data_IF_748221629613
#
_entry.id   IF_748221629613
#
_cell.length_a   1.000
_cell.length_b   1.000
_cell.length_c   1.000
_cell.angle_alpha   90.00
_cell.angle_beta   90.00
_cell.angle_gamma   90.00
#
_symmetry.space_group_name_H-M   'P 1'
#
loop_
_entity.id
_entity.type
_entity.pdbx_description
1 polymer ?
#
# COMPACT_ATOMS: atom_id res chain seq x y z
N UNK A 1 -41.52 -5.40 26.85
CA UNK A 1 -40.82 -5.62 27.64
C UNK A 1 -39.83 -6.30 27.23
N UNK A 2 -38.36 -5.89 26.72
CA UNK A 2 -37.73 -6.55 26.11
C UNK A 2 -36.59 -6.68 27.02
N UNK A 3 -36.80 -8.06 27.98
CA UNK A 3 -35.89 -8.20 28.80
C UNK A 3 -34.07 -8.12 28.00
N UNK A 4 -33.66 -7.23 28.52
CA UNK A 4 -31.74 -7.35 28.32
C UNK A 4 -31.56 -8.39 29.45
N UNK A 5 -31.02 -9.50 28.58
CA UNK A 5 -30.81 -10.46 29.60
C UNK A 5 -29.22 -9.97 29.78
N UNK A 6 -28.66 -9.90 30.90
CA UNK A 6 -27.22 -9.97 31.64
C UNK A 6 -25.92 -10.99 30.69
N UNK A 7 -25.11 -10.58 30.00
CA UNK A 7 -24.50 -11.83 29.88
C UNK A 7 -23.42 -12.31 30.40
N UNK A 8 -23.45 -11.80 31.81
CA UNK A 8 -22.69 -11.90 32.93
C UNK A 8 -23.35 -12.90 34.24
N UNK A 9 -24.29 -13.16 33.49
CA UNK A 9 -25.33 -13.71 34.60
C UNK A 9 -25.44 -15.66 34.65
N UNK A 10 -24.29 -16.37 35.67
CA UNK A 10 -23.83 -17.36 36.09
C UNK A 10 -24.92 -18.41 36.10
N UNK A 11 -26.54 -18.27 36.13
CA UNK A 11 -27.49 -18.80 35.95
C UNK A 11 -28.15 -18.74 34.66
N UNK A 12 -27.67 -18.35 33.42
CA UNK A 12 -27.86 -18.22 31.90
C UNK A 12 -27.59 -19.43 31.36
N UNK A 13 -28.14 -20.59 30.85
CA UNK A 13 -27.00 -21.57 30.27
C UNK A 13 -27.40 -20.70 28.88
N UNK A 14 -26.28 -20.63 28.08
CA UNK A 14 -26.44 -20.12 27.12
C UNK A 14 -26.78 -21.35 26.05
N UNK A 15 -27.53 -21.17 25.35
CA UNK A 15 -28.15 -22.56 24.61
C UNK A 15 -27.60 -22.82 23.36
N UNK A 16 -27.55 -24.54 23.77
CA UNK A 16 -26.44 -25.08 22.95
C UNK A 16 -25.87 -24.86 21.78
N UNK A 17 -24.64 -25.33 21.29
CA UNK A 17 -24.51 -25.31 20.46
C UNK A 17 -25.35 -25.57 19.03
N UNK A 18 -25.61 -25.02 18.30
CA UNK A 18 -26.46 -25.14 16.73
C UNK A 18 -25.50 -26.77 15.94
N UNK A 19 -24.60 -27.19 16.39
CA UNK A 19 -23.71 -28.18 15.86
C UNK A 19 -24.49 -29.49 16.28
N UNK A 20 -25.05 -29.26 17.34
CA UNK A 20 -25.45 -31.05 17.67
C UNK A 20 -24.90 -31.81 18.36
N UNK A 21 -23.47 -31.39 18.50
CA UNK A 21 -22.26 -32.30 19.22
C UNK A 21 -22.34 -31.91 20.63
N UNK A 22 -22.03 -30.64 20.37
CA UNK A 22 -21.48 -29.88 21.90
C UNK A 22 -22.81 -29.08 22.89
N UNK A 23 -22.54 -29.35 24.66
CA UNK A 23 -23.63 -29.00 25.40
C UNK A 23 -23.31 -27.66 24.91
N UNK A 24 -22.67 -26.72 24.80
CA UNK A 24 -22.60 -25.44 24.65
C UNK A 24 -21.67 -25.03 23.67
N UNK A 25 -21.54 -23.52 23.26
CA UNK A 25 -20.65 -23.05 22.49
C UNK A 25 -19.11 -22.91 22.85
N UNK A 26 -18.49 -22.83 23.94
CA UNK A 26 -17.82 -22.66 24.46
C UNK A 26 -16.68 -24.43 24.26
N UNK A 27 -17.81 -25.68 24.27
CA UNK A 27 -17.36 -26.37 24.29
C UNK A 27 -16.66 -27.19 22.82
N UNK A 28 -17.79 -26.36 21.70
CA UNK A 28 -17.89 -25.99 20.61
C UNK A 28 -16.44 -25.71 20.17
N UNK A 29 -16.28 -24.69 20.64
CA UNK A 29 -15.12 -23.75 20.32
C UNK A 29 -13.43 -24.39 20.70
N UNK A 30 -13.65 -24.56 22.45
CA UNK A 30 -12.55 -25.92 22.99
C UNK A 30 -12.49 -27.04 21.82
N UNK A 31 -13.15 -27.85 21.31
CA UNK A 31 -13.13 -28.50 20.76
C UNK A 31 -12.71 -28.49 19.30
N UNK A 32 -12.54 -27.67 18.54
CA UNK A 32 -12.37 -26.75 17.34
C UNK A 32 -11.00 -26.41 17.50
N UNK A 33 -10.35 -25.69 18.86
CA UNK A 33 -9.63 -25.05 18.78
C UNK A 33 -8.09 -26.00 19.25
N UNK A 34 -7.38 -26.77 19.08
CA UNK A 34 -6.76 -27.53 20.25
C UNK A 34 -5.85 -26.50 21.18
N UNK A 35 -5.48 -24.86 20.60
CA UNK A 35 -4.91 -23.94 21.98
C UNK A 35 -5.83 -23.56 22.86
N UNK A 36 -7.43 -23.87 22.79
CA UNK A 36 -8.61 -23.69 23.90
C UNK A 36 -8.27 -24.22 24.77
N UNK A 37 -7.81 -25.89 24.50
CA UNK A 37 -7.52 -26.46 25.39
C UNK A 37 -6.28 -26.26 26.74
N UNK A 38 -5.17 -25.41 26.07
CA UNK A 38 -4.03 -24.86 26.93
C UNK A 38 -4.20 -24.01 28.22
N UNK A 39 -3.96 -24.69 29.39
CA UNK A 39 -3.83 -24.18 30.77
C UNK A 39 -2.34 -23.13 31.00
N UNK A 40 -2.08 -23.21 29.82
CA UNK A 40 -0.48 -22.08 30.11
C UNK A 40 -1.11 -21.13 30.79
N UNK A 41 0.04 -20.32 31.83
CA UNK A 41 -1.10 -18.93 31.90
C UNK A 41 -0.83 -18.00 30.79
N UNK A 42 0.54 -18.27 30.26
CA UNK A 42 0.96 -17.36 28.95
C UNK A 42 0.30 -17.00 28.13
N UNK A 43 -0.28 -18.17 27.50
CA UNK A 43 -0.73 -18.51 26.17
C UNK A 43 -2.68 -18.17 26.76
N UNK A 44 -3.74 -17.96 28.36
CA UNK A 44 -4.31 -17.98 28.32
C UNK A 44 -4.47 -16.00 28.55
N UNK A 45 -3.46 -15.55 29.02
CA UNK A 45 -3.16 -14.05 29.33
C UNK A 45 -3.25 -13.03 27.85
N UNK A 46 -2.23 -14.49 27.15
CA UNK A 46 -2.55 -13.46 25.52
C UNK A 46 -3.62 -13.89 24.79
N UNK A 47 -4.20 -14.47 25.49
CA UNK A 47 -6.37 -14.29 24.32
C UNK A 47 -6.67 -13.54 25.08
N UNK A 48 -6.62 -13.67 26.54
CA UNK A 48 -7.41 -12.46 26.58
C UNK A 48 -7.06 -11.19 26.49
N UNK A 49 -5.77 -10.83 26.75
CA UNK A 49 -5.18 -9.47 25.52
C UNK A 49 -5.96 -9.26 24.22
N UNK A 50 -5.59 -10.31 23.50
CA UNK A 50 -6.33 -10.49 22.23
C UNK A 50 -7.72 -10.27 21.71
N UNK A 51 -8.78 -11.05 22.42
CA UNK A 51 -10.06 -10.87 22.41
C UNK A 51 -10.33 -9.34 23.08
N UNK A 52 -9.81 -8.46 24.29
CA UNK A 52 -10.02 -7.33 24.66
C UNK A 52 -9.46 -6.58 23.41
N UNK A 53 -8.55 -6.60 22.75
CA UNK A 53 -8.46 -5.84 21.59
C UNK A 53 -9.49 -5.93 20.72
N UNK A 54 -9.42 -7.08 20.05
CA UNK A 54 -10.47 -7.28 19.13
C UNK A 54 -11.87 -6.49 19.77
N UNK A 55 -12.44 -6.45 21.02
CA UNK A 55 -13.88 -5.97 21.58
C UNK A 55 -13.00 -4.38 21.67
N UNK A 56 -12.07 -3.86 21.91
CA UNK A 56 -12.23 -2.66 22.00
C UNK A 56 -12.04 -1.92 20.46
N UNK A 57 -11.53 -2.86 19.73
CA UNK A 57 -11.47 -1.84 18.06
C UNK A 57 -12.54 -2.35 17.22
N UNK A 58 -13.46 -3.08 18.07
CA UNK A 58 -14.87 -3.91 17.43
C UNK A 58 -15.73 -3.95 18.18
N UNK A 59 -16.25 -2.72 18.62
CA UNK A 59 -16.71 -2.60 19.80
C UNK A 59 -18.57 -2.82 19.69
N UNK A 60 -19.26 -2.87 18.36
CA UNK A 60 -20.43 -3.28 17.80
C UNK A 60 -20.45 -5.12 17.25
N UNK A 61 -20.71 -6.12 18.05
CA UNK A 61 -20.54 -7.53 17.61
C UNK A 61 -21.14 -8.12 16.64
N UNK A 62 -21.87 -6.82 15.67
CA UNK A 62 -22.18 -7.42 14.30
C UNK A 62 -20.75 -7.05 13.51
N UNK A 63 -20.19 -6.16 13.40
CA UNK A 63 -19.05 -5.97 12.84
C UNK A 63 -17.60 -6.79 13.44
N UNK A 64 -17.42 -6.97 14.71
CA UNK A 64 -16.76 -8.20 14.92
C UNK A 64 -16.79 -9.50 14.79
N UNK A 65 -18.12 -10.27 14.99
CA UNK A 65 -18.45 -11.35 13.41
C UNK A 65 -18.45 -11.65 12.35
N UNK A 66 -18.47 -10.30 11.94
CA UNK A 66 -17.97 -10.09 10.21
C UNK A 66 -16.68 -10.27 10.33
N UNK A 67 -15.57 -9.49 11.03
CA UNK A 67 -14.29 -9.67 10.91
C UNK A 67 -13.74 -10.91 11.09
N UNK A 68 -14.45 -11.55 12.11
CA UNK A 68 -14.13 -12.81 12.56
C UNK A 68 -13.90 -14.01 11.42
N UNK A 69 -15.47 -14.00 10.73
CA UNK A 69 -15.65 -14.59 9.36
C UNK A 69 -15.08 -14.63 8.23
N UNK A 70 -14.40 -12.85 7.92
CA UNK A 70 -13.55 -12.53 7.10
C UNK A 70 -12.29 -13.47 7.76
N UNK A 71 -11.38 -12.98 8.74
CA UNK A 71 -10.50 -13.75 8.67
C UNK A 71 -10.35 -15.66 8.70
N UNK A 72 -11.44 -15.69 9.22
CA UNK A 72 -12.05 -17.05 9.57
C UNK A 72 -11.71 -18.29 7.80
N UNK A 73 -12.65 -17.53 6.94
CA UNK A 73 -12.90 -17.27 5.69
C UNK A 73 -11.69 -17.66 4.85
N UNK A 74 -10.63 -17.05 5.38
CA UNK A 74 -9.08 -17.16 4.68
C UNK A 74 -8.23 -18.29 5.02
N UNK A 75 -8.18 -18.54 6.40
CA UNK A 75 -7.83 -19.79 6.86
C UNK A 75 -7.77 -20.89 6.37
N UNK A 76 -8.41 -21.30 5.48
CA UNK A 76 -8.70 -22.52 5.07
C UNK A 76 -7.79 -23.01 3.58
N UNK A 77 -6.62 -21.40 3.53
CA UNK A 77 -5.90 -21.95 2.28
C UNK A 77 -4.80 -22.19 2.72
N UNK A 78 -4.25 -23.21 2.47
CA UNK A 78 -2.99 -24.03 2.03
C UNK A 78 -1.90 -23.53 2.29
N UNK A 79 -1.52 -23.99 3.84
CA UNK A 79 0.22 -23.86 4.54
C UNK A 79 0.58 -24.84 3.98
N UNK A 80 1.92 -24.11 3.35
CA UNK A 80 3.08 -24.76 2.32
C UNK A 80 3.79 -26.00 3.99
N UNK A 81 3.49 -27.28 4.32
CA UNK A 81 3.73 -28.26 3.89
C UNK A 81 5.76 -28.18 4.74
N UNK A 82 6.32 -27.28 3.97
CA UNK A 82 7.77 -27.38 4.08
C UNK A 82 8.35 -25.98 4.87
N UNK A 83 8.73 -26.90 5.91
CA UNK A 83 9.72 -26.15 7.02
C UNK A 83 10.46 -24.70 6.38
N UNK A 84 10.04 -23.40 7.22
CA UNK A 84 10.20 -22.26 6.69
C UNK A 84 12.07 -22.07 7.24
N UNK A 85 12.82 -21.05 6.60
CA UNK A 85 14.19 -21.51 6.60
C UNK A 85 14.80 -20.24 7.64
N UNK A 86 13.71 -18.92 7.49
CA UNK A 86 13.98 -18.22 8.48
C UNK A 86 12.21 -17.72 9.12
N UNK A 87 11.84 -17.58 10.38
CA UNK A 87 10.54 -17.45 11.08
C UNK A 87 10.08 -15.79 11.82
N UNK A 88 11.32 -15.52 11.95
CA UNK A 88 11.44 -13.59 12.49
C UNK A 88 11.69 -12.82 11.61
N UNK A 89 10.79 -12.00 10.91
CA UNK A 89 10.93 -11.00 9.88
C UNK A 89 11.01 -9.34 10.11
N UNK A 90 12.30 -8.79 9.59
CA UNK A 90 11.89 -7.30 9.78
C UNK A 90 11.59 -6.44 8.61
N UNK A 91 10.18 -5.93 8.41
CA UNK A 91 9.44 -5.09 7.03
C UNK A 91 9.93 -3.99 7.44
N UNK A 92 10.10 -2.85 6.99
CA UNK A 92 10.02 -1.30 6.53
C UNK A 92 9.19 -0.80 5.98
N UNK A 93 8.29 0.12 6.59
CA UNK A 93 7.40 0.57 6.21
C UNK A 93 7.58 2.45 6.60
N UNK A 94 6.37 2.86 5.23
CA UNK A 94 6.25 4.01 5.92
C UNK A 94 4.65 4.48 6.29
N UNK A 95 4.37 5.09 6.88
CA UNK A 95 2.60 5.35 7.30
C UNK A 95 2.20 6.20 6.51
N UNK A 96 1.64 5.24 5.63
CA UNK A 96 1.01 5.81 4.42
C UNK A 96 -0.21 5.08 4.42
N UNK A 97 -1.49 4.84 3.28
CA UNK A 97 -2.36 3.92 3.22
C UNK A 97 -2.07 3.31 1.82
N UNK A 98 -0.79 3.63 1.54
CA UNK A 98 -0.19 2.32 0.38
C UNK A 98 0.05 1.11 1.26
N UNK A 99 0.49 1.26 2.39
CA UNK A 99 1.60 0.00 3.09
C UNK A 99 -0.14 -0.92 3.61
N UNK A 100 -0.82 -0.25 3.32
CA UNK A 100 -2.46 -1.32 4.20
C UNK A 100 -1.86 -2.42 4.34
N UNK A 101 -2.04 -3.26 3.44
CA UNK A 101 -1.64 -4.91 3.25
C UNK A 101 -0.82 -5.38 4.33
N UNK A 102 0.32 -4.30 3.41
CA UNK A 102 1.51 -4.95 4.91
C UNK A 102 1.49 -4.86 6.04
N UNK A 103 0.78 -3.52 6.64
CA UNK A 103 0.54 -3.39 7.86
C UNK A 103 -0.84 -3.90 8.41
N UNK A 104 -2.16 -3.92 8.05
CA UNK A 104 -2.64 -4.91 8.55
C UNK A 104 -2.73 -6.52 8.64
N UNK A 105 -1.76 -7.04 8.01
CA UNK A 105 -1.65 -8.58 7.76
C UNK A 105 -0.86 -8.58 9.40
N UNK A 106 -0.65 -7.73 10.05
CA UNK A 106 0.22 -8.43 11.33
C UNK A 106 -1.09 -8.36 12.46
N UNK A 107 -1.80 -7.02 12.45
CA UNK A 107 -3.15 -7.30 13.59
C UNK A 107 -3.94 -8.07 13.21
N UNK A 108 -4.19 -8.48 11.58
CA UNK A 108 -5.35 -9.46 11.31
C UNK A 108 -4.37 -10.76 11.40
N UNK A 109 -3.45 -10.89 12.00
CA UNK A 109 -2.25 -12.15 11.68
C UNK A 109 -2.24 -13.16 10.28
N UNK A 110 -2.45 -12.30 8.83
CA UNK A 110 -2.02 -13.62 8.18
C UNK A 110 -0.62 -13.57 8.20
N UNK A 111 0.31 -12.95 8.74
CA UNK A 111 1.61 -13.68 8.98
C UNK A 111 1.90 -14.18 10.15
N UNK A 112 1.39 -14.38 10.90
CA UNK A 112 1.46 -15.42 11.83
C UNK A 112 0.39 -17.10 11.34
N UNK A 113 -0.74 -16.87 10.56
CA UNK A 113 -1.35 -17.92 9.55
C UNK A 113 -0.54 -18.59 8.85
N UNK A 114 0.60 -17.78 8.35
CA UNK A 114 1.60 -18.66 7.70
C UNK A 114 2.82 -19.21 8.44
N UNK A 115 3.16 -19.30 9.80
CA UNK A 115 3.77 -19.65 10.57
C UNK A 115 4.72 -18.36 10.88
N UNK A 116 4.68 -16.91 10.51
CA UNK A 116 5.81 -16.01 10.47
C UNK A 116 5.89 -15.31 11.70
N UNK A 117 6.58 -14.83 12.31
CA UNK A 117 6.82 -13.69 13.20
C UNK A 117 7.31 -12.45 12.34
N UNK A 118 6.33 -11.53 12.37
CA UNK A 118 6.88 -10.06 11.64
C UNK A 118 6.91 -9.19 12.46
N UNK A 119 8.16 -8.51 12.72
CA UNK A 119 8.33 -7.14 13.29
C UNK A 119 8.48 -5.99 12.24
N UNK A 120 6.77 -5.34 12.10
CA UNK A 120 6.71 -4.44 11.30
C UNK A 120 7.60 -2.72 12.04
N UNK A 121 8.80 -2.02 11.34
CA UNK A 121 9.66 -0.87 11.13
C UNK A 121 8.87 -0.01 10.83
N UNK A 122 8.28 0.96 11.52
CA UNK A 122 7.67 2.10 11.13
C UNK A 122 9.19 3.16 10.57
N UNK A 123 9.34 3.86 9.06
CA UNK A 123 10.46 4.46 8.92
C UNK A 123 9.97 5.89 8.63
N UNK A 124 10.17 7.39 8.70
CA UNK A 124 10.20 7.98 7.88
C UNK A 124 10.34 8.81 6.79
N UNK A 125 10.67 7.96 6.15
CA UNK A 125 11.51 8.15 4.86
C UNK A 125 12.20 7.20 3.91
N UNK A 126 11.66 7.23 2.43
CA UNK A 126 12.49 5.82 1.64
C UNK A 126 13.91 6.12 1.56
N UNK A 127 14.55 7.09 2.30
CA UNK A 127 15.65 6.81 2.01
C UNK A 127 16.40 5.76 2.92
N UNK A 128 15.72 5.90 3.85
CA UNK A 128 16.04 4.93 5.30
C UNK A 128 15.73 3.67 4.93
N UNK A 129 14.05 3.31 4.30
CA UNK A 129 14.11 2.05 4.03
C UNK A 129 14.92 1.56 3.13
N UNK A 130 15.80 2.05 1.79
CA UNK A 130 16.64 1.72 0.87
C UNK A 130 17.61 1.08 1.50
N UNK A 131 18.28 1.76 2.21
CA UNK A 131 19.30 1.95 3.08
C UNK A 131 19.67 0.83 4.01
N UNK A 132 18.05 0.50 4.98
CA UNK A 132 17.57 -0.33 6.06
C UNK A 132 17.83 -1.73 5.12
N UNK A 133 17.48 -1.87 3.95
CA UNK A 133 17.53 -3.01 2.70
C UNK A 133 18.58 -3.62 2.27
N UNK A 134 19.58 -2.17 2.04
CA UNK A 134 21.23 -2.72 1.39
C UNK A 134 22.24 -3.30 2.64
N UNK A 135 21.49 -2.72 3.80
CA UNK A 135 22.37 -3.36 5.44
C UNK A 135 21.48 -4.61 5.10
N UNK A 136 20.36 -5.47 4.71
CA UNK A 136 20.12 -6.21 5.33
C UNK A 136 19.46 -6.51 6.61
N UNK A 137 19.13 -4.77 7.44
CA UNK A 137 18.25 -4.74 8.54
C UNK A 137 16.92 -4.64 7.98
N UNK A 138 16.54 -4.88 6.81
CA UNK A 138 14.96 -5.34 6.81
C UNK A 138 15.49 -6.40 5.60
N UNK A 139 14.30 -7.84 6.22
CA UNK A 139 14.40 -8.96 5.19
C UNK A 139 13.27 -8.33 4.09
N UNK A 140 12.20 -7.16 3.57
CA UNK A 140 11.57 -6.80 2.91
C UNK A 140 11.00 -5.34 3.64
N UNK A 141 10.71 -4.85 2.34
CA UNK A 141 10.13 -3.20 2.58
C UNK A 141 8.80 -3.00 1.65
N UNK A 142 8.34 -2.08 2.25
CA UNK A 142 7.79 -1.16 1.64
C UNK A 142 8.51 -0.36 0.60
N UNK A 143 8.72 -0.15 -0.88
CA UNK A 143 8.93 0.66 -1.54
C UNK A 143 8.11 1.51 -2.23
N UNK A 144 8.24 2.82 -2.95
CA UNK A 144 7.76 3.42 -4.28
C UNK A 144 7.75 2.46 -5.34
N UNK A 145 7.18 2.18 -6.14
CA UNK A 145 7.03 1.38 -7.51
C UNK A 145 8.08 1.47 -8.31
N UNK A 146 9.40 2.60 -8.52
CA UNK A 146 9.87 2.58 -9.43
C UNK A 146 11.37 2.49 -8.53
N UNK A 147 11.45 2.63 -7.10
CA UNK A 147 12.77 2.26 -6.13
C UNK A 147 13.71 0.75 -6.52
N UNK A 148 12.72 -0.34 -6.79
CA UNK A 148 13.18 -1.68 -6.80
C UNK A 148 13.81 -1.43 -8.22
N UNK A 149 13.73 -0.80 -8.96
CA UNK A 149 14.60 -0.66 -10.89
C UNK A 149 15.61 0.36 -10.42
N UNK A 150 15.58 1.23 -10.00
CA UNK A 150 16.78 2.23 -9.58
C UNK A 150 17.86 1.43 -9.31
N UNK A 151 17.30 0.88 -7.86
CA UNK A 151 18.38 -0.08 -6.58
C UNK A 151 19.07 -0.94 -7.76
N UNK A 152 18.61 -2.01 -8.30
CA UNK A 152 19.15 -2.67 -9.30
C UNK A 152 19.99 -2.30 -9.85
N UNK A 153 19.36 -0.97 -10.94
CA UNK A 153 20.37 -0.16 -11.87
C UNK A 153 21.50 0.60 -11.30
N UNK A 154 21.48 0.52 -9.82
CA UNK A 154 22.49 1.60 -9.14
C UNK A 154 21.99 2.49 -9.17
N UNK A 155 21.02 3.14 -9.78
CA UNK A 155 20.78 4.56 -9.61
C UNK A 155 20.43 5.09 -8.15
N UNK A 156 21.69 6.03 -7.51
CA UNK A 156 21.53 6.74 -6.36
C UNK A 156 21.71 6.07 -4.98
N UNK A 157 22.35 4.92 -5.60
CA UNK A 157 22.88 3.81 -4.90
C UNK A 157 23.66 3.06 -5.47
N UNK A 158 24.24 1.94 -4.26
CA UNK A 158 24.76 0.57 -5.15
C UNK A 158 23.66 -0.32 -5.10
N UNK A 159 24.36 -0.44 -6.55
CA UNK A 159 23.29 -1.80 -7.17
C UNK A 159 23.24 -3.04 -6.58
N UNK A 160 22.07 -3.25 -6.42
CA UNK A 160 21.58 -4.83 -5.56
C UNK A 160 20.30 -5.48 -6.45
N UNK A 161 20.13 -6.55 -7.03
CA UNK A 161 19.35 -6.95 -7.40
C UNK A 161 17.97 -6.91 -6.81
N UNK A 162 16.79 -6.73 -6.95
CA UNK A 162 15.75 -6.10 -6.19
C UNK A 162 14.33 -6.71 -6.82
N UNK A 163 13.45 -7.48 -6.14
CA UNK A 163 12.29 -7.74 -6.38
C UNK A 163 11.22 -7.68 -6.11
N UNK A 164 9.81 -6.54 -7.05
CA UNK A 164 8.70 -6.53 -6.82
C UNK A 164 7.77 -7.34 -6.72
N UNK A 165 7.61 -7.97 -5.47
CA UNK A 165 6.71 -9.27 -5.45
C UNK A 165 5.52 -8.78 -5.62
N UNK A 166 4.52 -8.06 -5.56
CA UNK A 166 3.78 -6.94 -5.04
C UNK A 166 3.67 -5.96 -5.44
N UNK A 167 2.49 -4.97 -6.46
CA UNK A 167 2.42 -3.84 -6.07
C UNK A 167 0.79 -3.81 -4.74
N UNK A 168 1.92 -2.55 -3.50
CA UNK A 168 0.68 -2.28 -2.70
C UNK A 168 -0.31 -1.60 -2.50
N UNK A 169 -0.50 -0.89 -3.58
CA UNK A 169 -1.50 -0.11 -4.40
C UNK A 169 -1.74 0.55 -5.57
N UNK A 170 -2.65 0.91 -6.27
CA UNK A 170 -2.90 1.38 -7.70
C UNK A 170 -3.37 3.21 -7.07
N UNK A 171 -3.17 3.62 -7.75
CA UNK A 171 -3.91 5.11 -7.55
C UNK A 171 -3.46 5.50 -6.07
N UNK A 172 -4.03 6.52 -5.16
CA UNK A 172 -4.11 6.80 -3.64
C UNK A 172 -2.64 7.88 -3.87
N UNK A 173 -2.91 8.78 -4.57
CA UNK A 173 -1.94 10.07 -4.71
C UNK A 173 -2.82 11.25 -5.12
N UNK A 174 -2.91 12.15 -4.80
CA UNK A 174 -2.88 13.53 -5.37
C UNK A 174 -2.03 14.38 -5.42
N UNK A 175 -2.30 15.60 -6.36
CA UNK A 175 -2.06 16.45 -6.60
C UNK A 175 -2.78 17.41 -5.51
N UNK A 176 -2.20 18.32 -4.33
CA UNK A 176 -2.81 18.92 -3.28
C UNK A 176 -2.42 20.36 -3.57
N UNK A 177 -2.64 21.43 -3.02
CA UNK A 177 -2.59 22.09 -2.78
C UNK A 177 -2.90 23.75 -2.02
N UNK A 178 -2.07 24.93 -1.60
CA UNK A 178 -2.24 25.34 -0.34
C UNK A 178 -3.79 26.21 -0.65
N UNK A 179 -4.29 26.69 0.33
CA UNK A 179 -5.96 27.36 -0.15
C UNK A 179 -5.11 28.85 -0.27
N UNK A 180 -4.44 29.10 -0.38
CA UNK A 180 -4.20 30.80 -1.33
C UNK A 180 -4.14 30.72 -2.74
N UNK A 181 -4.04 29.41 -3.15
CA UNK A 181 -4.12 28.91 -4.69
C UNK A 181 -5.27 28.51 -5.12
N UNK A 182 -6.47 28.49 -4.26
CA UNK A 182 -7.85 28.10 -4.81
C UNK A 182 -8.32 28.83 -6.49
N UNK A 183 -7.81 29.96 -6.54
CA UNK A 183 -7.87 30.50 -8.00
C UNK A 183 -6.64 30.73 -8.81
N UNK A 184 -6.13 30.04 -8.36
CA UNK A 184 -5.14 29.42 -9.62
C UNK A 184 -4.94 28.33 -9.69
N UNK A 185 -5.90 27.43 -10.09
CA UNK A 185 -5.81 26.25 -10.39
C UNK A 185 -5.70 25.36 -11.86
N UNK A 186 -5.44 26.27 -12.97
CA UNK A 186 -4.74 26.24 -13.66
C UNK A 186 -2.89 25.97 -13.81
N UNK A 187 -2.64 24.99 -14.32
CA UNK A 187 -1.43 24.55 -13.96
C UNK A 187 -0.60 25.61 -14.43
N UNK A 188 -0.68 26.11 -15.86
CA UNK A 188 -0.01 26.78 -16.97
C UNK A 188 0.49 27.70 -15.87
N UNK A 189 -0.45 28.64 -14.43
CA UNK A 189 0.06 29.43 -13.58
C UNK A 189 1.25 28.99 -13.10
N UNK A 190 1.44 28.26 -12.81
CA UNK A 190 2.36 27.31 -11.84
C UNK A 190 3.79 27.57 -11.93
N UNK A 191 3.92 28.64 -12.61
CA UNK A 191 5.51 29.04 -12.59
C UNK A 191 6.33 29.85 -11.22
N UNK A 192 7.41 29.39 -11.01
CA UNK A 192 7.60 29.51 -9.90
C UNK A 192 6.75 28.96 -8.35
N UNK A 193 5.76 27.80 -8.27
CA UNK A 193 5.41 27.30 -7.38
C UNK A 193 6.54 26.53 -6.75
N UNK A 194 6.98 26.12 -5.56
CA UNK A 194 7.54 24.81 -4.69
C UNK A 194 6.79 23.86 -4.53
N UNK A 195 7.02 22.75 -5.10
CA UNK A 195 5.79 21.14 -5.47
C UNK A 195 7.25 20.11 -4.19
N UNK A 196 6.23 19.63 -3.07
CA UNK A 196 7.43 18.65 -2.44
C UNK A 196 6.57 17.12 -3.43
N UNK A 197 7.65 16.27 -3.08
CA UNK A 197 7.73 15.06 -3.88
C UNK A 197 8.35 14.15 -2.76
N UNK A 198 7.67 13.10 -2.41
CA UNK A 198 8.29 12.29 -1.23
C UNK A 198 9.77 11.16 -1.55
N UNK A 199 10.19 11.21 -2.35
CA UNK A 199 11.21 11.14 -3.43
C UNK A 199 11.35 10.80 -4.74
N UNK A 200 12.86 10.89 -5.31
CA UNK A 200 13.65 11.46 -6.93
C UNK A 200 13.08 9.86 -7.18
N UNK A 201 12.81 8.88 -7.18
CA UNK A 201 12.94 7.70 -7.36
C UNK A 201 10.86 7.05 -7.42
N UNK A 202 10.17 7.88 -7.42
CA UNK A 202 8.84 8.04 -7.15
C UNK A 202 7.69 8.03 -8.19
N UNK A 203 6.84 7.32 -8.30
CA UNK A 203 5.61 7.34 -8.91
C UNK A 203 5.11 9.23 -8.68
N UNK A 204 4.76 9.59 -7.66
CA UNK A 204 4.41 10.98 -7.37
C UNK A 204 5.53 11.76 -7.92
N UNK A 205 7.40 12.26 -7.81
CA UNK A 205 8.06 12.39 -8.56
C UNK A 205 7.49 12.33 -10.20
N UNK A 206 7.14 11.31 -11.04
CA UNK A 206 7.32 10.99 -12.12
C UNK A 206 5.94 11.84 -12.73
N UNK A 207 4.75 11.68 -11.84
CA UNK A 207 3.76 12.21 -12.63
C UNK A 207 3.03 13.89 -12.20
N UNK A 208 4.12 14.25 -11.44
CA UNK A 208 4.04 15.50 -11.09
C UNK A 208 4.74 16.39 -12.35
N UNK A 209 6.24 15.91 -13.13
CA UNK A 209 6.86 16.42 -13.97
C UNK A 209 5.60 15.85 -15.17
N UNK A 210 5.72 14.87 -15.45
CA UNK A 210 4.33 14.30 -16.11
C UNK A 210 3.47 15.59 -16.52
N UNK A 211 2.88 15.72 -15.51
CA UNK A 211 1.69 16.58 -15.62
C UNK A 211 1.83 18.01 -15.72
N UNK A 212 2.75 18.40 -15.25
CA UNK A 212 3.31 20.14 -15.36
C UNK A 212 3.76 20.07 -16.74
N UNK A 213 4.37 19.38 -16.97
CA UNK A 213 5.21 18.97 -18.99
C UNK A 213 3.99 19.29 -20.09
N UNK A 214 2.77 17.86 -19.75
CA UNK A 214 1.85 18.49 -20.74
C UNK A 214 0.78 19.86 -20.63
N UNK A 215 1.25 20.39 -19.63
CA UNK A 215 0.46 21.42 -19.50
C UNK A 215 1.97 22.89 -20.09
N UNK A 216 2.67 22.66 -20.33
CA UNK A 216 3.55 23.30 -20.91
C UNK A 216 4.95 23.98 -20.05
N UNK A 217 4.63 23.51 -19.12
CA UNK A 217 5.89 23.64 -17.84
C UNK A 217 7.29 22.93 -18.14
N UNK A 218 8.05 23.64 -18.18
CA UNK A 218 9.68 22.48 -17.62
C UNK A 218 9.29 22.29 -16.05
N UNK A 219 9.48 21.18 -16.17
CA UNK A 219 9.49 21.06 -14.22
C UNK A 219 11.01 20.61 -13.54
N UNK A 220 11.79 21.47 -14.32
CA UNK A 220 13.39 21.51 -13.82
C UNK A 220 13.43 23.37 -14.17
N UNK A 221 12.94 23.76 -14.53
CA UNK A 221 12.63 25.46 -14.61
C UNK A 221 12.08 26.52 -14.54
N UNK A 222 10.42 25.87 -14.54
CA UNK A 222 9.42 26.61 -14.01
C UNK A 222 8.53 26.07 -12.95
N UNK A 223 9.13 25.43 -12.35
CA UNK A 223 8.64 25.05 -10.82
C UNK A 223 9.74 24.54 -10.48
N UNK A 224 10.00 24.57 -8.33
CA UNK A 224 11.00 23.83 -7.97
C UNK A 224 10.33 22.87 -7.20
N UNK A 225 11.23 21.37 -7.23
CA UNK A 225 10.71 20.06 -6.75
C UNK A 225 11.24 19.72 -5.61
N UNK A 226 11.14 19.89 -4.67
CA UNK A 226 11.92 19.31 -3.37
C UNK A 226 11.54 17.57 -2.64
N UNK A 227 12.44 17.26 -2.51
CA UNK A 227 12.32 16.03 -1.54
C UNK A 227 11.60 15.91 -0.46
N UNK A 228 10.34 15.21 -0.18
CA UNK A 228 9.97 15.92 1.62
C UNK A 228 9.26 14.43 1.83
N UNK A 229 9.78 14.08 2.99
CA UNK A 229 9.37 12.94 3.65
C UNK A 229 7.63 13.00 3.79
N UNK A 230 6.29 12.12 3.69
CA UNK A 230 5.19 12.64 3.66
C UNK A 230 4.89 12.86 4.73
N UNK A 231 5.00 12.41 6.50
CA UNK A 231 4.67 13.00 7.12
C UNK A 231 4.89 14.53 7.76
N UNK A 232 5.86 15.37 7.00
CA UNK A 232 6.21 16.75 6.87
C UNK A 232 6.21 17.79 5.77
N UNK A 233 4.82 17.22 4.74
CA UNK A 233 4.21 17.99 3.76
C UNK A 233 2.97 18.67 3.79
N UNK A 234 2.58 18.22 4.77
CA UNK A 234 1.22 18.77 5.24
C UNK A 234 1.70 19.81 5.73
N UNK A 235 2.17 20.01 7.12
CA UNK A 235 3.46 20.74 7.69
C UNK A 235 4.25 22.29 7.06
N UNK A 236 4.90 21.46 6.44
CA UNK A 236 5.46 22.49 5.24
C UNK A 236 4.22 23.24 4.17
N UNK A 237 3.29 22.92 3.89
CA UNK A 237 2.46 23.56 3.41
C UNK A 237 1.73 24.26 4.10
N UNK A 238 1.76 24.09 5.40
CA UNK A 238 0.73 25.35 6.23
C UNK A 238 1.61 26.31 6.73
N UNK A 239 2.98 26.03 7.18
CA UNK A 239 3.94 26.64 7.09
C UNK A 239 4.16 27.88 5.96
N UNK A 240 3.73 27.70 4.69
CA UNK A 240 4.27 27.72 3.09
C UNK A 240 5.39 27.86 2.70
N UNK A 241 5.74 27.05 3.50
CA UNK A 241 7.27 26.51 2.40
C UNK A 241 7.12 26.05 1.21
N UNK A 242 6.26 25.71 0.82
CA UNK A 242 5.48 24.75 -0.24
C UNK A 242 4.40 25.44 -0.56
N UNK A 243 4.52 25.61 -1.99
CA UNK A 243 3.09 25.62 -2.62
C UNK A 243 1.90 24.43 -3.14
N UNK A 244 2.15 23.53 -3.20
CA UNK A 244 1.64 22.02 -3.24
C UNK A 244 2.27 20.72 -3.41
N UNK A 245 1.99 19.73 -3.15
CA UNK A 245 2.93 18.31 -3.55
C UNK A 245 1.69 17.61 -4.13
N UNK A 246 2.65 16.36 -5.15
CA UNK A 246 2.20 15.40 -5.04
C UNK A 246 2.26 14.24 -4.12
N UNK A 247 1.96 14.06 -3.44
CA UNK A 247 1.93 13.23 -2.10
C UNK A 247 0.87 11.77 -2.01
N UNK A 248 1.45 11.05 -0.76
CA UNK A 248 0.59 9.72 -0.97
C UNK A 248 -0.89 9.80 -0.21
N UNK A 249 -1.80 9.17 -0.35
CA UNK A 249 -2.83 9.65 0.75
C UNK A 249 -1.75 8.85 2.17
N UNK A 250 -2.39 9.24 3.44
CA UNK A 250 -3.44 10.18 3.42
C UNK A 250 -3.25 11.73 3.96
N UNK A 251 -1.95 12.11 3.46
CA UNK A 251 -1.75 13.42 3.54
C UNK A 251 -2.39 14.59 2.84
N UNK A 252 -3.18 13.60 1.61
CA UNK A 252 -4.05 14.56 0.65
C UNK A 252 -4.81 15.19 1.46
N UNK A 253 -5.76 14.13 1.92
CA UNK A 253 -7.05 14.14 2.53
C UNK A 253 -6.47 15.28 4.25
N UNK A 254 -5.58 14.56 4.85
CA UNK A 254 -4.61 15.16 6.14
C UNK A 254 -4.57 16.62 5.65
N UNK A 255 -4.58 17.46 4.64
CA UNK A 255 -4.25 18.72 4.44
C UNK A 255 -5.87 19.66 4.05
N UNK A 256 -6.82 18.59 3.43
CA UNK A 256 -8.25 19.23 3.56
C UNK A 256 -8.90 19.43 5.15
N UNK A 257 -8.40 17.87 5.93
CA UNK A 257 -9.22 17.73 7.10
C UNK A 257 -8.92 19.22 7.80
N UNK A 258 -7.34 19.19 7.72
CA UNK A 258 -6.66 20.35 8.56
C UNK A 258 -7.09 21.92 7.73
N UNK A 259 -8.20 21.84 6.94
CA UNK A 259 -8.45 23.91 6.40
C UNK A 259 -7.24 24.01 5.70
N UNK A 260 -6.26 23.76 5.44
CA UNK A 260 -4.59 24.55 5.16
C UNK A 260 -4.77 23.78 3.02
N UNK A 261 -5.21 23.31 2.79
CA UNK A 261 -5.41 22.39 1.40
C UNK A 261 -6.34 22.07 0.44
N UNK A 262 -6.33 22.27 -0.47
CA UNK A 262 -7.59 21.29 -1.54
C UNK A 262 -6.92 20.54 -2.21
N UNK A 263 -7.55 18.92 -2.41
CA UNK A 263 -7.14 18.61 -3.89
C UNK A 263 -7.31 19.48 -4.76
N UNK A 264 -6.44 19.31 -5.74
CA UNK A 264 -6.33 19.68 -7.20
C UNK A 264 -7.10 18.40 -8.26
N UNK A 265 -6.23 17.41 -7.88
CA UNK A 265 -6.38 16.11 -9.06
C UNK A 265 -5.93 15.26 -8.34
N UNK A 266 -6.97 13.93 -8.23
CA UNK A 266 -6.39 13.03 -8.57
C UNK A 266 -5.60 11.99 -9.07
N UNK A 267 -4.38 11.47 -8.59
CA UNK A 267 -3.47 10.76 -9.38
C UNK A 267 -3.97 9.70 -10.35
N UNK A 268 -5.75 9.33 -10.36
CA UNK A 268 -6.24 8.37 -10.69
C UNK A 268 -6.83 9.14 -12.03
N UNK A 269 -6.88 10.12 -12.03
CA UNK A 269 -7.34 11.47 -13.33
C UNK A 269 -6.18 11.30 -14.28
N UNK A 270 -5.10 11.24 -13.90
CA UNK A 270 -3.61 11.22 -14.91
C UNK A 270 -3.60 9.93 -15.55
N UNK A 271 -3.68 9.28 -14.61
CA UNK A 271 -3.46 7.15 -15.27
C UNK A 271 -4.04 6.48 -14.75
N UNK A 272 -5.29 6.60 -14.35
CA UNK A 272 -6.17 5.43 -13.61
C UNK A 272 -5.35 3.49 -13.66
N UNK A 273 -5.35 3.09 -12.08
CA UNK A 273 -5.33 1.85 -11.64
C UNK A 273 -3.41 2.01 -11.99
N UNK A 274 -2.57 3.24 -11.93
CA UNK A 274 -1.14 3.36 -11.55
C UNK A 274 -0.32 2.62 -10.37
N UNK A 275 0.83 2.39 -11.05
CA UNK A 275 1.67 1.95 -9.21
C UNK A 275 1.72 2.51 -8.91
N UNK A 276 1.47 2.86 -7.24
CA UNK A 276 2.01 3.92 -6.11
C UNK A 276 3.08 3.07 -5.45
N UNK A 277 2.94 1.85 -4.46
CA UNK A 277 3.79 1.32 -3.67
C UNK A 277 3.95 -0.45 -4.13
N UNK A 278 5.07 -0.56 -3.85
CA UNK A 278 5.41 -1.95 -4.01
C UNK A 278 5.64 -2.52 -2.80
N UNK A 279 5.52 -4.35 -2.58
CA UNK A 279 6.13 -4.82 -1.74
C UNK A 279 7.35 -5.45 -2.09
N UNK A 280 8.51 -5.37 -1.86
CA UNK A 280 10.30 -5.55 -2.63
C UNK A 280 10.55 -6.26 -1.29
N UNK A 281 11.43 -7.57 -2.13
CA UNK A 281 12.49 -8.43 -1.28
C UNK A 281 13.53 -7.74 -2.30
N UNK A 282 15.30 -8.22 -1.46
CA UNK A 282 16.28 -8.49 -2.23
C UNK A 282 16.40 -10.18 -3.08
N UNK A 283 16.90 -10.69 -4.18
CA UNK A 283 17.04 -11.28 -4.45
C UNK A 283 17.75 -12.64 -3.91
N UNK A 284 18.74 -11.76 -2.80
CA UNK A 284 19.44 -12.94 -2.24
C UNK A 284 18.44 -13.73 -1.09
N UNK A 285 17.37 -12.64 -0.45
CA UNK A 285 16.21 -13.14 0.13
C UNK A 285 15.71 -14.11 -0.18
N UNK A 286 14.88 -14.06 -1.54
CA UNK A 286 14.34 -15.17 -1.87
C UNK A 286 14.96 -16.49 -2.50
N UNK A 287 16.06 -16.46 -2.99
CA UNK A 287 17.22 -17.73 -3.17
C UNK A 287 17.58 -18.19 -1.76
N UNK A 288 18.05 -17.60 -0.43
CA UNK A 288 18.13 -18.08 0.65
C UNK A 288 17.18 -18.47 1.49
N UNK A 289 15.83 -17.90 1.19
CA UNK A 289 14.48 -18.60 2.14
C UNK A 289 13.22 -18.51 0.98
N UNK A 290 13.57 -19.52 0.67
CA UNK A 290 12.37 -19.81 -0.77
C UNK A 290 11.04 -20.13 -0.04
N UNK A 291 11.03 -20.70 0.48
CA UNK A 291 9.89 -21.62 1.94
C UNK A 291 9.26 -19.97 2.76
N UNK A 292 10.37 -19.58 3.20
CA UNK A 292 9.44 -17.87 3.66
C UNK A 292 9.19 -16.78 3.11
N UNK A 293 9.92 -16.76 1.72
CA UNK A 293 9.47 -16.57 0.89
C UNK A 293 7.71 -16.43 0.33
N UNK A 294 7.59 -17.22 0.14
CA UNK A 294 6.29 -18.15 -0.43
C UNK A 294 5.58 -17.97 0.94
N UNK A 295 5.65 -18.10 2.19
CA UNK A 295 5.24 -17.87 3.31
C UNK A 295 4.80 -16.06 3.18
N UNK A 296 5.36 -15.49 3.07
CA UNK A 296 5.30 -14.33 2.96
C UNK A 296 4.95 -13.32 2.29
N UNK A 297 5.19 -13.94 1.26
CA UNK A 297 4.12 -13.48 0.07
C UNK A 297 2.23 -13.91 -0.19
N UNK A 298 2.22 -15.10 0.34
CA UNK A 298 0.71 -15.57 0.31
C UNK A 298 0.08 -14.47 1.43
N UNK A 299 0.06 -14.16 2.68
CA UNK A 299 0.14 -13.02 3.65
C UNK A 299 0.06 -11.79 3.23
N UNK A 300 0.51 -11.43 2.37
CA UNK A 300 0.05 -10.07 1.55
C UNK A 300 -0.32 -10.38 0.66
N UNK A 301 -0.54 -11.41 -0.27
CA UNK A 301 -2.05 -11.25 -1.28
C UNK A 301 -2.84 -11.46 -0.55
N UNK A 302 -3.15 -12.20 0.62
CA UNK A 302 -4.75 -11.99 1.33
C UNK A 302 -5.23 -11.48 2.14
N UNK A 303 -3.85 -10.32 2.19
CA UNK A 303 -4.12 -8.92 3.50
C UNK A 303 -4.66 -7.66 1.84
N UNK A 304 -4.10 -8.13 0.95
CA UNK A 304 -4.23 -7.11 -0.46
C UNK A 304 -6.03 -7.19 -0.81
N UNK A 305 -6.10 -9.03 -0.88
CA UNK A 305 -7.28 -9.52 -1.00
C UNK A 305 -8.67 -8.89 -0.58
N UNK A 306 -8.02 -8.91 0.78
CA UNK A 306 -9.18 -8.38 1.87
C UNK A 306 -9.52 -6.64 1.91
N UNK A 307 -8.32 -6.53 0.99
CA UNK A 307 -8.11 -4.49 1.27
C UNK A 307 -8.79 -3.68 0.32
N UNK A 308 -8.89 -4.90 -0.94
CA UNK A 308 -9.49 -4.51 -2.46
C UNK A 308 -11.38 -4.64 -2.17
N UNK A 309 -11.78 -5.51 -1.07
CA UNK A 309 -13.41 -5.55 -1.02
C UNK A 309 -13.72 -3.93 -0.08
N UNK A 310 -14.70 -3.32 -0.66
CA UNK A 310 -15.03 -2.35 -0.20
C UNK A 310 -15.63 -2.29 0.94
N UNK A 311 -16.34 -3.58 1.42
CA UNK A 311 -17.17 -3.59 2.53
C UNK A 311 -16.16 -3.52 3.80
N UNK A 312 -14.99 -3.93 3.39
CA UNK A 312 -13.87 -3.96 4.62
C UNK A 312 -12.71 -2.47 4.87
N UNK A 313 -13.32 -1.70 4.09
CA UNK A 313 -12.57 -0.52 4.01
C UNK A 313 -12.54 0.58 5.34
N UNK A 314 -13.60 0.47 5.81
CA UNK A 314 -14.30 1.34 6.94
C UNK A 314 -13.28 0.66 8.59
N UNK A 315 -13.33 -0.55 8.36
CA UNK A 315 -12.60 -1.65 9.52
C UNK A 315 -11.61 -1.28 9.22
N UNK A 316 -10.90 -1.50 7.73
CA UNK A 316 -9.09 -1.62 7.55
C UNK A 316 -8.82 -0.10 8.51
N UNK A 317 -10.00 0.98 7.51
CA UNK A 317 -9.28 2.46 8.56
C UNK A 317 -8.98 2.39 10.10
N UNK A 318 -9.63 2.00 10.73
CA UNK A 318 -9.42 1.15 12.38
C UNK A 318 -8.68 0.39 12.61
N UNK A 319 -7.98 -0.47 12.02
CA UNK A 319 -6.97 -0.95 11.86
C UNK A 319 -5.81 -0.38 11.86
N UNK A 320 -5.37 0.42 10.85
CA UNK A 320 -4.27 1.08 10.45
C UNK A 320 -4.35 2.65 11.09
N UNK A 321 -5.31 3.09 11.81
CA UNK A 321 -4.80 4.33 12.38
C UNK A 321 -3.88 4.39 13.79
N UNK A 322 -3.80 3.40 14.74
CA UNK A 322 -3.35 3.33 15.54
C UNK A 322 -1.70 4.36 15.38
N UNK A 323 -1.44 4.47 16.40
CA UNK A 323 0.09 5.37 16.38
C UNK A 323 1.65 5.20 15.98
N UNK A 324 0.65 3.47 16.53
CA UNK A 324 2.45 2.34 15.69
C UNK A 324 2.33 2.01 14.43
N UNK A 325 1.19 2.71 14.18
CA UNK A 325 1.15 2.01 12.47
C UNK A 325 0.92 3.75 11.31
N UNK A 326 0.05 4.31 11.33
CA UNK A 326 -0.39 5.23 10.74
C UNK A 326 -0.36 6.58 11.11
N UNK A 327 -0.71 6.52 12.65
CA UNK A 327 -0.94 7.89 13.22
C UNK A 327 -2.14 8.75 12.79
N UNK A 328 -3.00 8.00 12.43
CA UNK A 328 -3.88 9.60 11.91
C UNK A 328 -5.26 9.13 12.39
N UNK A 329 -6.31 9.90 11.82
CA UNK A 329 -7.63 10.28 12.55
C UNK A 329 -8.54 9.14 11.40
N UNK A 330 -9.09 8.14 12.37
CA UNK A 330 -10.39 7.52 11.34
C UNK A 330 -10.91 7.94 10.44
N UNK A 331 -11.18 9.59 10.38
CA UNK A 331 -12.22 10.16 9.50
C UNK A 331 -11.46 10.37 8.05
N UNK A 332 -9.86 10.56 8.58
CA UNK A 332 -9.05 11.04 7.11
C UNK A 332 -9.13 9.54 6.39
N UNK A 333 -8.95 8.37 7.36
CA UNK A 333 -8.59 7.28 6.54
C UNK A 333 -9.75 6.63 5.74
N UNK A 334 -11.07 6.82 6.13
CA UNK A 334 -12.01 6.72 6.13
C UNK A 334 -12.47 7.15 4.46
N UNK A 335 -12.38 8.41 4.28
CA UNK A 335 -12.42 9.60 3.61
C UNK A 335 -11.32 9.03 2.29
N UNK A 336 -10.58 8.80 2.62
CA UNK A 336 -9.21 7.75 1.32
C UNK A 336 -10.03 6.56 1.13
N UNK A 337 -10.10 5.55 2.22
CA UNK A 337 -10.11 4.27 1.71
C UNK A 337 -11.59 3.99 1.11
N UNK A 338 -12.66 4.48 1.57
CA UNK A 338 -13.41 4.30 0.70
C UNK A 338 -14.40 5.35 -0.43
N UNK A 339 -12.97 6.37 -0.89
CA UNK A 339 -13.54 7.62 -1.57
C UNK A 339 -14.79 8.39 -1.61
N UNK A 340 -14.72 8.17 -0.62
CA UNK A 340 -15.93 9.46 -0.18
C UNK A 340 -15.51 10.51 0.25
N UNK A 341 -14.89 11.54 -0.08
CA UNK A 341 -14.22 12.67 0.63
C UNK A 341 -14.68 14.07 0.36
N UNK A 342 -13.99 15.03 1.24
CA UNK A 342 -14.46 16.44 0.90
C UNK A 342 -13.04 16.93 0.15
N UNK A 343 -12.92 17.63 -1.08
CA UNK A 343 -12.43 17.96 -1.44
C UNK A 343 -11.57 19.03 -1.16
N UNK A 344 -11.68 20.07 -0.35
CA UNK A 344 -11.48 21.00 0.58
C UNK A 344 -11.76 22.75 -0.90
N UNK A 345 -12.58 21.95 -1.55
CA UNK A 345 -13.06 23.03 -2.09
C UNK A 345 -14.78 23.31 -2.41
N UNK A 346 -15.39 22.97 -1.30
CA UNK A 346 -16.63 23.01 -0.47
C UNK A 346 -18.13 21.75 -1.19
N UNK A 347 -17.14 20.66 -1.66
CA UNK A 347 -17.44 19.57 -2.23
C UNK A 347 -17.07 18.37 -1.83
N UNK A 348 -18.19 17.63 -1.93
CA UNK A 348 -17.76 15.93 -1.23
C UNK A 348 -17.84 15.02 -3.11
N UNK A 349 -17.13 14.40 -3.24
CA UNK A 349 -16.98 13.84 -4.17
C UNK A 349 -16.87 12.11 -3.59
N UNK A 350 -17.39 11.66 -4.53
CA UNK A 350 -17.28 9.60 -4.36
C UNK A 350 -16.57 9.27 -5.58
N UNK A 351 -15.29 8.52 -5.30
CA UNK A 351 -14.60 7.77 -6.39
C UNK A 351 -13.93 6.36 -5.68
N UNK A 352 -15.07 5.56 -5.67
CA UNK A 352 -14.84 4.29 -4.98
C UNK A 352 -13.31 3.17 -5.40
N UNK A 353 -12.75 3.53 -6.03
CA UNK A 353 -11.30 3.38 -6.24
C UNK A 353 -10.03 4.34 -6.46
N UNK A 354 -10.70 5.69 -5.68
CA UNK A 354 -9.84 6.19 -4.96
C UNK A 354 -8.17 6.04 -4.74
N UNK A 355 -8.71 5.02 -3.91
CA UNK A 355 -7.34 3.73 -4.08
C UNK A 355 -7.55 2.79 -3.92
N UNK A 356 -7.03 1.80 -4.59
CA UNK A 356 -7.50 0.09 -4.76
C UNK A 356 -5.92 -0.29 -4.48
N UNK A 357 -6.07 -2.11 -4.12
CA UNK A 357 -4.81 -2.40 -3.54
C UNK A 357 -5.16 -3.78 -4.49
N UNK A 358 -4.70 -3.86 -6.16
CA UNK A 358 -4.34 -4.65 -6.92
C UNK A 358 -2.94 -4.95 -6.82
N UNK A 359 -2.51 -6.07 -6.88
CA UNK A 359 -1.35 -6.51 -6.22
C UNK A 359 -0.59 -7.39 -6.97
N UNK A 360 -0.97 -7.22 -8.31
CA UNK A 360 -0.66 -7.66 -9.91
C UNK A 360 0.55 -6.90 -10.33
N UNK A 361 2.09 -7.46 -10.19
CA UNK A 361 3.31 -6.18 -10.59
C UNK A 361 3.29 -6.41 -12.30
N UNK A 362 2.20 -5.55 -12.84
CA UNK A 362 2.52 -5.24 -14.54
C UNK A 362 4.07 -5.17 -14.97
N UNK A 363 4.42 -6.01 -16.08
CA UNK A 363 5.88 -5.94 -16.47
C UNK A 363 5.89 -4.18 -17.60
N UNK A 364 4.86 -3.81 -17.53
CA UNK A 364 4.49 -2.79 -18.67
C UNK A 364 3.91 -1.41 -18.29
N UNK A 365 4.02 -2.01 -16.59
CA UNK A 365 3.87 -0.37 -15.49
C UNK A 365 5.79 -0.34 -15.04
N UNK A 366 6.79 -1.04 -14.96
CA UNK A 366 8.12 -1.02 -14.82
C UNK A 366 8.76 -0.23 -16.09
N UNK A 367 8.38 -0.92 -17.37
CA UNK A 367 8.66 -0.49 -18.47
C UNK A 367 8.26 1.36 -18.79
N UNK A 368 7.24 1.52 -18.04
CA UNK A 368 6.51 2.82 -18.43
C UNK A 368 7.33 3.52 -17.40
N UNK A 369 7.82 3.54 -16.44
CA UNK A 369 8.86 3.85 -14.90
C UNK A 369 10.23 3.94 -15.68
N UNK A 370 10.78 3.39 -16.28
CA UNK A 370 11.86 3.45 -16.95
C UNK A 370 12.30 4.25 -17.95
N UNK A 371 11.07 4.14 -18.67
CA UNK A 371 10.84 5.85 -20.21
C UNK A 371 10.96 6.98 -19.17
N UNK A 372 10.48 7.04 -18.18
CA UNK A 372 10.08 8.05 -17.50
C UNK A 372 11.44 8.39 -16.45
N UNK A 373 12.10 7.43 -16.10
CA UNK A 373 13.27 7.67 -15.35
C UNK A 373 14.68 8.13 -16.67
N UNK A 374 14.46 7.82 -18.06
CA UNK A 374 14.93 8.29 -19.18
C UNK A 374 14.89 9.20 -19.40
N UNK A 375 13.54 10.05 -19.38
CA UNK A 375 12.78 11.09 -20.12
C UNK A 375 13.63 12.38 -18.93
N UNK A 376 13.63 12.51 -17.49
CA UNK A 376 13.74 12.97 -16.63
C UNK A 376 15.46 13.28 -16.45
N UNK A 377 16.10 12.13 -17.13
CA UNK A 377 17.77 12.07 -17.33
C UNK A 377 18.25 11.44 -16.11
N UNK A 378 17.65 10.19 -14.98
CA UNK A 378 18.01 10.08 -14.12
C UNK A 378 18.90 8.46 -14.93
N UNK A 379 18.28 8.18 -15.86
CA UNK A 379 18.77 6.87 -16.44
C UNK A 379 19.69 7.76 -18.04
N UNK A 380 20.71 7.22 -18.23
CA UNK A 380 21.56 7.94 -19.23
C UNK A 380 22.19 6.75 -19.98
N UNK A 381 21.84 7.00 -21.29
CA UNK A 381 22.27 5.76 -22.63
C UNK A 381 21.42 4.61 -22.92
N UNK A 382 21.71 3.60 -23.49
CA UNK A 382 20.72 2.48 -23.47
C UNK A 382 20.16 1.67 -22.58
N UNK A 383 18.73 1.60 -22.82
CA UNK A 383 17.89 1.24 -21.72
C UNK A 383 17.32 -0.46 -22.21
N UNK A 384 18.06 -1.90 -21.95
CA UNK A 384 17.06 -2.72 -22.32
C UNK A 384 15.76 -2.83 -21.40
N UNK A 385 14.58 -2.31 -21.47
CA UNK A 385 13.45 -1.84 -20.80
C UNK A 385 12.59 -3.20 -20.16
N UNK A 386 12.57 -4.22 -21.36
CA UNK A 386 11.95 -5.40 -21.06
C UNK A 386 12.78 -6.39 -20.09
N UNK A 387 14.30 -6.13 -20.49
CA UNK A 387 14.79 -7.59 -19.79
C UNK A 387 14.60 -6.96 -17.90
N UNK A 388 14.86 -5.49 -17.74
CA UNK A 388 14.93 -5.23 -16.46
C UNK A 388 13.56 -5.12 -15.86
N UNK A 389 12.55 -4.81 -16.48
CA UNK A 389 11.01 -5.25 -16.21
C UNK A 389 10.66 -6.78 -15.63
N UNK A 390 11.35 -7.51 -16.48
CA UNK A 390 11.16 -9.04 -16.62
C UNK A 390 12.36 -9.56 -15.37
N UNK A 391 13.38 -8.78 -15.05
CA UNK A 391 13.36 -9.73 -13.79
C UNK A 391 13.74 -8.17 -12.38
N UNK A 392 13.02 -7.38 -12.71
CA UNK A 392 12.84 -6.94 -11.14
C UNK A 392 11.00 -7.19 -10.57
N UNK A 393 10.15 -7.16 -11.77
CA UNK A 393 8.72 -7.61 -11.25
C UNK A 393 8.41 -8.84 -11.80
N UNK A 394 8.11 -9.53 -10.84
CA UNK A 394 7.77 -11.00 -10.43
C UNK A 394 6.57 -11.28 -10.76
N UNK A 395 5.95 -10.77 -11.74
CA UNK A 395 4.27 -11.17 -12.92
C UNK A 395 4.41 -12.75 -12.92
N UNK A 396 5.44 -13.60 -13.17
CA UNK A 396 4.97 -15.10 -13.14
C UNK A 396 4.34 -15.65 -11.78
N UNK A 397 5.60 -15.39 -11.15
CA UNK A 397 5.54 -16.10 -9.59
C UNK A 397 4.37 -15.43 -9.18
N UNK A 398 3.61 -13.99 -9.21
CA UNK A 398 2.56 -13.52 -8.85
C UNK A 398 1.32 -14.13 -9.36
N UNK A 399 1.32 -14.37 -10.03
CA UNK A 399 0.28 -15.46 -11.25
C UNK A 399 0.13 -16.68 -10.61
N UNK A 400 1.41 -17.71 -10.67
CA UNK A 400 1.47 -18.54 -9.72
C UNK A 400 0.52 -18.32 -8.00
N UNK A 401 1.03 -17.62 -7.49
CA UNK A 401 1.06 -17.47 -6.12
C UNK A 401 -0.66 -17.01 -6.01
N UNK A 402 -1.26 -16.11 -6.64
CA UNK A 402 -2.24 -15.62 -6.77
C UNK A 402 -3.35 -16.67 -6.99
N UNK A 403 -3.09 -17.51 -7.91
CA UNK A 403 -3.66 -18.73 -8.58
C UNK A 403 -3.76 -20.19 -7.52
N UNK A 404 -3.01 -20.22 -6.65
CA UNK A 404 -2.85 -20.79 -5.91
C UNK A 404 -3.92 -20.63 -4.59
N UNK A 405 -3.82 -19.21 -4.42
CA UNK A 405 -4.86 -18.68 -3.84
C UNK A 405 -6.27 -18.42 -4.17
N UNK A 406 -6.56 -19.06 -5.09
CA UNK A 406 -8.28 -18.62 -6.02
C UNK A 406 -8.28 -17.85 -6.40
N UNK A 407 -7.17 -16.90 -6.49
CA UNK A 407 -7.34 -15.43 -6.61
C UNK A 407 -7.08 -15.36 -8.29
N UNK A 408 -7.57 -14.18 -9.10
CA UNK A 408 -7.24 -13.89 -10.39
C UNK A 408 -6.49 -13.57 -10.80
N UNK A 409 -5.93 -13.74 -11.42
CA UNK A 409 -4.42 -12.54 -12.04
C UNK A 409 -4.59 -12.65 -13.73
N UNK A 410 -3.93 -11.38 -13.91
CA UNK A 410 -4.05 -11.69 -15.44
C UNK A 410 -3.52 -12.46 -16.44
N UNK A 411 -3.58 -12.83 -17.66
CA UNK A 411 -2.75 -14.08 -18.46
C UNK A 411 -1.83 -13.34 -18.98
N UNK A 412 -1.57 -11.96 -19.22
CA UNK A 412 -0.01 -10.70 -19.81
C UNK A 412 0.10 -10.50 -18.59
N UNK A 413 1.49 -10.28 -18.43
CA UNK A 413 1.96 -9.38 -17.96
C UNK A 413 2.56 -8.08 -18.66
N UNK A 414 2.16 -7.48 -19.68
CA UNK A 414 2.19 -6.62 -20.80
C UNK A 414 0.94 -6.20 -21.37
N UNK A 415 0.28 -4.87 -20.69
CA UNK A 415 -0.99 -4.31 -21.00
C UNK A 415 -0.45 -2.96 -22.01
N UNK A 416 -1.43 -2.56 -22.84
CA UNK A 416 -1.12 -1.18 -23.12
C UNK A 416 -2.19 -0.06 -22.05
N UNK A 417 -1.78 1.01 -21.64
CA UNK A 417 -2.71 1.69 -20.85
C UNK A 417 -2.82 3.64 -21.13
N UNK A 418 -3.48 4.08 -20.86
CA UNK A 418 -3.12 5.64 -21.28
C UNK A 418 -2.77 6.45 -20.27
N UNK A 419 -2.10 7.71 -20.19
CA UNK A 419 -1.45 8.33 -19.33
C UNK A 419 -1.77 9.89 -19.96
N UNK A 420 -2.87 10.61 -19.13
CA UNK A 420 -3.34 11.66 -19.83
C UNK A 420 -4.25 11.85 -21.00
N UNK A 421 -4.40 10.90 -21.65
CA UNK A 421 -5.41 10.38 -22.69
C UNK A 421 -4.01 9.95 -23.61
N UNK A 422 -2.54 10.19 -23.36
CA UNK A 422 -1.78 9.42 -24.47
C UNK A 422 -1.46 8.13 -24.11
N UNK A 423 -1.19 7.06 -25.63
CA UNK A 423 -1.48 5.37 -25.16
C UNK A 423 0.42 5.34 -25.31
N UNK A 424 0.15 4.41 -23.98
CA UNK A 424 1.39 3.68 -23.55
C UNK A 424 1.31 2.39 -23.99
N UNK A 425 2.28 2.41 -25.33
CA UNK A 425 2.66 0.59 -25.88
C UNK A 425 3.83 -0.08 -25.32
N UNK A 426 3.85 -0.98 -24.38
CA UNK A 426 5.16 -0.76 -23.82
C UNK A 426 6.40 -1.67 -25.10
N UNK A 427 5.75 -2.53 -25.81
CA UNK A 427 6.63 -3.01 -27.19
C UNK A 427 7.46 -1.39 -27.57
N UNK A 428 6.87 -0.16 -27.96
CA UNK A 428 7.60 0.64 -28.16
C UNK A 428 8.02 1.86 -27.51
N UNK A 429 8.45 1.56 -26.31
CA UNK A 429 8.64 2.80 -25.19
C UNK A 429 9.71 4.01 -25.83
N UNK A 430 10.58 3.89 -26.07
CA UNK A 430 11.32 4.83 -27.11
C UNK A 430 10.45 5.52 -27.95
N UNK A 431 9.82 5.30 -28.51
CA UNK A 431 8.76 6.00 -29.50
C UNK A 431 7.59 7.03 -28.79
N UNK A 432 7.39 6.24 -28.07
CA UNK A 432 6.66 7.11 -26.46
C UNK A 432 7.54 7.89 -26.09
N UNK A 433 8.94 7.98 -25.70
CA UNK A 433 9.74 8.73 -24.77
C UNK A 433 9.97 10.17 -25.69
N UNK A 434 9.66 9.84 -27.57
CA UNK A 434 10.18 10.62 -28.80
C UNK A 434 9.05 11.24 -28.65
N UNK A 435 8.17 10.90 -28.33
CA UNK A 435 6.46 11.81 -28.50
C UNK A 435 6.46 12.86 -27.13
N UNK A 436 7.65 12.91 -26.64
CA UNK A 436 7.55 14.42 -25.72
C UNK A 436 8.49 15.58 -25.95
N UNK A 437 7.80 17.09 -26.52
CA UNK A 437 8.40 17.86 -26.54
C UNK A 437 9.30 18.36 -25.35
N UNK A 438 8.66 18.31 -23.91
CA UNK A 438 9.67 18.56 -22.68
C UNK A 438 10.35 17.25 -22.12
N UNK A 439 11.54 17.01 -22.41
CA UNK A 439 12.39 15.89 -21.96
C UNK A 439 13.72 17.00 -21.85
N UNK A 440 14.70 15.93 -21.10
CA UNK A 440 16.16 16.44 -21.17
C UNK A 440 16.47 15.85 -22.37
N UNK A 441 17.52 15.88 -23.06
CA UNK A 441 18.29 15.54 -23.98
C UNK A 441 19.24 14.45 -23.47
N UNK A 442 19.31 13.12 -23.61
CA UNK A 442 19.81 12.02 -23.55
C UNK A 442 20.81 11.00 -24.28
#
# INVERSE_FOLDING_TARGET
>A
MSGFSNPYDPNIDLSGCNCGHHANQHEHDAAADPVARSTDPEVLSQRFVESSLVRALFPHDATRRRFIRAVGANTAMAQSKAPLEKKDLKIGFIPITCATPLIMAGPLKFYEQQGLNVTLNKTAGWALIRDKMLNKEHDASHFLSPMPLAISMGLGSVAQPMNVATIQNVNGQAITLANKHKNKRDPKQWKGFVFAVPFDYSMHNFLLRYYVAEHGLDPDRDIQIRVTPPPEMVANLRAGNIDGFLGPDPFNQRAVYDEIGFIHILSKELWDGHPCCAFGVSGAFIRENPNTFAALYRAVLNAAAMAREARNRSLIANVISPANYLNQPVPVLEQVLTGKFADGLGGIKTVSDRIDFDPFPWQSMAVWMLTQMKRWGYIKGDVNYRQIAEQVFLATDARKRMADLGQKAPAAAYAKFKVMGKEFDPARPDAYLASFSIRKAV
#
